data_IF_879737181170
#
_entry.id   IF_879737181170
#
_cell.length_a   1.000
_cell.length_b   1.000
_cell.length_c   1.000
_cell.angle_alpha   90.00
_cell.angle_beta   90.00
_cell.angle_gamma   90.00
#
_symmetry.space_group_name_H-M   'P 1'
#
loop_
_entity.id
_entity.type
_entity.pdbx_description
1 polymer ?
#
# COMPACT_ATOMS: atom_id res chain seq x y z
N UNK A 1 -2.87 -4.06 -57.06
CA UNK A 1 -3.28 -3.00 -55.44
C UNK A 1 -2.90 -3.95 -54.33
N UNK A 2 -2.58 -3.68 -53.57
CA UNK A 2 -1.99 -4.14 -52.17
C UNK A 2 -3.01 -3.97 -51.31
N UNK A 3 -3.68 -5.22 -50.84
CA UNK A 3 -4.65 -4.46 -49.39
C UNK A 3 -3.63 -4.22 -48.35
N UNK A 4 -4.35 -3.01 -47.75
CA UNK A 4 -3.62 -2.72 -46.35
C UNK A 4 -4.58 -3.17 -45.52
N UNK A 5 -4.11 -4.31 -44.63
CA UNK A 5 -4.63 -4.44 -43.74
C UNK A 5 -5.65 -3.95 -42.76
N UNK A 6 -6.13 -3.40 -42.09
CA UNK A 6 -6.32 -2.24 -40.76
C UNK A 6 -5.62 -3.34 -39.52
N UNK A 7 -5.05 -2.85 -39.10
CA UNK A 7 -4.37 -2.93 -37.98
C UNK A 7 -5.22 -2.06 -36.88
N UNK A 8 -6.17 -3.62 -36.22
CA UNK A 8 -6.88 -2.82 -35.36
C UNK A 8 -6.76 -2.59 -34.36
N UNK A 9 -7.52 -1.69 -33.36
CA UNK A 9 -7.17 -0.60 -31.91
C UNK A 9 -6.18 -1.80 -31.17
N UNK A 10 -4.72 -1.20 -31.19
CA UNK A 10 -4.01 -1.94 -30.11
C UNK A 10 -4.64 -1.89 -28.74
N UNK A 11 -5.24 -3.37 -28.23
CA UNK A 11 -5.34 -3.56 -27.29
C UNK A 11 -4.66 -3.02 -26.06
N UNK A 12 -4.92 -1.90 -25.12
CA UNK A 12 -3.95 -1.83 -24.25
C UNK A 12 -3.33 -2.46 -23.55
N UNK A 13 -1.89 -2.70 -23.20
CA UNK A 13 -1.65 -3.75 -22.49
C UNK A 13 -1.94 -3.14 -20.70
N UNK A 14 -2.52 -4.49 -20.55
CA UNK A 14 -3.19 -4.33 -18.99
C UNK A 14 -1.88 -4.68 -18.19
N UNK A 15 -1.01 -3.95 -17.66
CA UNK A 15 0.12 -4.85 -16.81
C UNK A 15 -0.75 -5.58 -15.72
N UNK A 16 -0.05 -6.52 -15.55
CA UNK A 16 -0.81 -7.94 -14.59
C UNK A 16 -0.87 -6.92 -13.31
N UNK A 17 -1.93 -6.78 -12.13
CA UNK A 17 -1.95 -6.51 -10.71
C UNK A 17 -1.47 -7.41 -10.07
N UNK A 18 -0.52 -7.34 -9.18
CA UNK A 18 0.30 -7.96 -8.19
C UNK A 18 -0.28 -7.20 -6.53
N UNK A 19 -0.29 -8.41 -5.53
CA UNK A 19 -0.52 -8.02 -3.96
C UNK A 19 0.24 -8.56 -3.50
N UNK A 20 0.95 -7.86 -2.23
CA UNK A 20 1.76 -8.25 -0.82
C UNK A 20 1.14 -8.22 0.01
N UNK A 21 1.36 -9.45 0.77
CA UNK A 21 0.96 -9.34 1.94
C UNK A 21 1.51 -9.15 2.96
N UNK A 22 1.48 -7.93 3.62
CA UNK A 22 2.44 -7.73 4.98
C UNK A 22 1.80 -8.27 6.24
N UNK A 23 2.36 -9.09 7.37
CA UNK A 23 1.77 -9.93 8.43
C UNK A 23 2.22 -9.10 9.51
N UNK A 24 1.36 -8.20 9.94
CA UNK A 24 1.70 -7.01 11.38
C UNK A 24 1.60 -7.72 12.56
N UNK A 25 2.10 -7.81 13.36
CA UNK A 25 1.68 -8.58 15.33
C UNK A 25 2.64 -7.69 15.95
N UNK A 26 2.10 -6.80 16.74
CA UNK A 26 2.58 -6.13 17.90
C UNK A 26 3.21 -6.84 18.72
N UNK A 27 3.97 -6.31 19.43
CA UNK A 27 4.80 -6.54 20.51
C UNK A 27 3.74 -6.45 22.01
N UNK A 28 4.68 -6.68 23.30
CA UNK A 28 4.11 -6.77 24.48
C UNK A 28 3.97 -5.07 25.13
N UNK A 29 4.39 -4.36 24.02
CA UNK A 29 4.18 -2.49 24.39
C UNK A 29 3.33 -2.19 23.41
N UNK A 30 2.72 -3.08 22.35
CA UNK A 30 1.73 -2.56 21.03
C UNK A 30 2.83 -1.80 19.84
N UNK A 31 3.98 -2.26 19.80
CA UNK A 31 4.57 -2.11 19.10
C UNK A 31 4.55 -2.39 17.82
N UNK A 32 4.89 -2.26 16.66
CA UNK A 32 5.49 -2.88 15.37
C UNK A 32 6.11 -2.49 13.98
N UNK A 33 6.77 -2.60 13.48
CA UNK A 33 7.33 -2.47 12.38
C UNK A 33 7.79 -3.54 11.36
N UNK A 34 7.31 -3.38 10.62
CA UNK A 34 7.73 -4.70 9.29
C UNK A 34 8.04 -3.91 8.09
N UNK A 35 8.84 -4.58 7.31
CA UNK A 35 8.62 -4.34 5.57
C UNK A 35 7.94 -5.05 4.79
N UNK A 36 7.74 -4.71 3.79
CA UNK A 36 7.46 -6.05 2.54
C UNK A 36 8.71 -6.84 2.41
N UNK A 37 8.38 -7.78 2.39
CA UNK A 37 9.21 -9.33 1.88
C UNK A 37 9.62 -8.36 0.79
N UNK A 38 8.63 -8.05 -0.81
CA UNK A 38 9.41 -7.89 -2.19
C UNK A 38 9.45 -6.21 -1.86
N UNK A 39 10.26 -6.06 -2.81
CA UNK A 39 10.49 -4.81 -3.45
C UNK A 39 9.90 -4.47 -4.24
N UNK A 40 8.64 -3.08 -4.10
CA UNK A 40 7.06 -2.75 -4.95
C UNK A 40 8.14 -1.80 -5.95
N UNK A 41 8.07 -1.96 -7.58
CA UNK A 41 7.96 -1.23 -8.36
C UNK A 41 6.73 -1.03 -8.99
N UNK A 42 6.54 0.39 -9.27
CA UNK A 42 5.42 0.98 -10.17
C UNK A 42 4.00 1.51 -8.92
N UNK A 43 2.98 1.61 -9.59
CA UNK A 43 1.63 2.44 -9.13
C UNK A 43 1.26 1.41 -8.08
N UNK A 44 1.03 2.07 -7.01
CA UNK A 44 -0.02 1.29 -5.97
C UNK A 44 -1.85 2.06 -5.80
N UNK A 45 -2.02 0.75 -6.25
CA UNK A 45 -3.45 0.75 -6.55
C UNK A 45 -3.95 0.96 -5.73
N UNK A 46 -4.31 0.30 -4.32
CA UNK A 46 -5.24 -0.11 -3.56
C UNK A 46 -4.39 -0.37 -2.29
N UNK A 47 -4.63 -0.38 -0.96
CA UNK A 47 -4.33 -0.84 0.07
C UNK A 47 -5.38 -1.37 0.86
N UNK A 48 -5.47 -2.47 1.21
CA UNK A 48 -6.32 -3.08 2.36
C UNK A 48 -5.93 -3.20 3.52
N UNK A 49 -6.86 -3.31 4.42
CA UNK A 49 -6.32 -3.40 6.42
C UNK A 49 -7.48 -4.58 6.31
N UNK A 50 -7.23 -5.88 6.94
CA UNK A 50 -7.64 -6.63 7.55
C UNK A 50 -7.26 -6.74 8.79
N UNK A 51 -8.58 -6.91 9.68
CA UNK A 51 -8.01 -6.36 11.41
C UNK A 51 -7.67 -7.67 11.91
N UNK A 52 -7.81 -8.60 11.13
CA UNK A 52 -7.26 -9.93 12.57
C UNK A 52 -7.62 -10.23 13.98
N UNK A 53 -6.90 -10.04 14.56
CA UNK A 53 -6.84 -10.11 16.16
C UNK A 53 -7.38 -8.59 16.67
N UNK A 54 -7.03 -7.88 15.95
CA UNK A 54 -7.05 -6.08 17.13
C UNK A 54 -8.71 -6.49 17.65
N UNK A 55 -8.56 -5.74 18.69
CA UNK A 55 -9.73 -5.17 19.59
C UNK A 55 -9.64 -4.09 20.17
N UNK A 56 -8.61 -3.02 20.14
CA UNK A 56 -8.27 -2.25 20.94
C UNK A 56 -7.73 -0.94 19.94
N UNK A 57 -7.59 0.28 20.20
CA UNK A 57 -6.92 1.36 19.30
C UNK A 57 -5.90 0.81 18.74
N UNK A 58 -5.38 0.28 17.38
CA UNK A 58 -4.40 0.03 16.85
C UNK A 58 -4.34 1.11 15.85
N UNK A 59 -3.23 2.14 15.36
CA UNK A 59 -3.28 2.60 14.25
C UNK A 59 -1.99 2.40 13.64
N UNK A 60 -1.87 2.06 12.16
CA UNK A 60 -1.28 1.73 11.72
C UNK A 60 -0.39 2.48 10.36
N UNK A 61 0.50 3.21 10.00
CA UNK A 61 0.97 4.25 9.37
C UNK A 61 1.82 3.41 8.34
N UNK A 62 1.73 3.94 7.01
CA UNK A 62 2.34 2.57 5.64
C UNK A 62 3.49 4.07 5.08
N UNK A 63 4.50 3.41 5.07
CA UNK A 63 5.13 4.76 4.33
C UNK A 63 6.19 3.62 3.08
N UNK A 64 6.88 4.40 2.45
CA UNK A 64 8.08 3.90 1.67
C UNK A 64 9.18 4.69 1.90
N UNK A 65 10.55 4.22 1.73
CA UNK A 65 11.35 4.68 1.58
C UNK A 65 11.93 4.82 0.50
N UNK A 66 12.44 5.95 -0.13
CA UNK A 66 12.98 6.80 -1.48
C UNK A 66 14.48 6.94 -1.03
N UNK A 67 15.80 6.57 -1.79
CA UNK A 67 16.82 7.03 -1.49
C UNK A 67 17.36 8.75 -1.11
N UNK A 68 15.98 9.49 -1.23
CA UNK A 68 16.73 10.31 -0.45
C UNK A 68 15.40 10.77 0.96
N UNK A 69 14.03 10.27 0.63
CA UNK A 69 12.75 10.58 1.56
C UNK A 69 12.24 9.35 1.78
N UNK A 70 11.96 9.35 2.91
CA UNK A 70 10.38 8.75 3.87
C UNK A 70 9.06 8.87 3.38
N UNK A 71 8.19 8.56 3.22
CA UNK A 71 6.92 9.28 2.19
C UNK A 71 6.13 8.20 2.82
N UNK A 72 4.64 8.65 3.94
CA UNK A 72 3.84 8.43 4.44
C UNK A 72 3.12 8.30 2.99
N UNK A 73 2.31 6.81 2.64
CA UNK A 73 1.08 6.30 1.78
C UNK A 73 0.13 6.62 2.56
N UNK A 74 -0.49 6.19 3.66
CA UNK A 74 -1.74 5.97 4.55
C UNK A 74 -1.55 5.94 5.71
N UNK A 75 -2.25 6.35 6.70
CA UNK A 75 -2.29 5.85 7.88
C UNK A 75 -4.24 5.99 8.31
N UNK A 76 -4.50 4.35 9.08
CA UNK A 76 -5.47 3.75 9.22
C UNK A 76 -5.53 2.90 10.73
N UNK A 77 -6.42 3.28 11.59
CA UNK A 77 -6.95 2.89 12.63
C UNK A 77 -7.88 1.47 12.44
N UNK A 78 -6.60 0.45 12.36
CA UNK A 78 -7.14 -1.05 11.98
C UNK A 78 -8.63 -1.83 13.05
N UNK A 79 -8.21 -0.71 14.43
CA UNK A 79 -9.43 -1.14 15.49
C UNK A 79 -10.59 -0.78 14.82
N UNK A 80 -10.92 -0.06 13.89
CA UNK A 80 -12.64 0.27 13.17
C UNK A 80 -12.99 -0.35 12.52
N UNK A 81 -11.98 -1.39 12.10
CA UNK A 81 -12.58 -2.57 11.40
C UNK A 81 -12.00 -3.04 9.84
N UNK A 82 -11.62 -3.89 9.25
CA UNK A 82 -11.18 -3.89 7.57
C UNK A 82 -11.88 -3.03 7.18
N UNK A 83 -11.02 -2.48 6.32
CA UNK A 83 -11.18 -1.42 5.32
C UNK A 83 -10.26 -1.45 3.86
N UNK A 84 -10.93 -0.76 2.95
CA UNK A 84 -10.18 -1.19 1.60
C UNK A 84 -9.98 0.37 1.42
N UNK A 85 -8.31 1.00 0.83
CA UNK A 85 -8.21 2.71 0.87
C UNK A 85 -7.44 2.33 -0.48
N UNK A 86 -7.75 3.60 -1.05
CA UNK A 86 -6.77 4.08 -2.40
C UNK A 86 -5.99 5.53 -2.49
N UNK A 87 -4.84 5.44 -2.08
CA UNK A 87 -4.07 5.75 -1.62
C UNK A 87 -3.89 7.04 -2.95
N UNK A 88 -3.85 8.33 -2.84
CA UNK A 88 -3.79 9.24 -3.63
C UNK A 88 -2.93 10.08 -2.76
N UNK A 89 -1.65 10.82 -3.44
CA UNK A 89 -0.70 11.66 -3.07
C UNK A 89 -1.14 13.13 -3.78
N UNK A 90 -1.52 14.11 -3.25
CA UNK A 90 -1.34 16.11 -3.62
C UNK A 90 -0.50 16.18 -3.48
N UNK A 91 0.36 16.97 -4.04
CA UNK A 91 1.45 18.10 -3.55
C UNK A 91 0.98 18.93 -2.70
N UNK A 92 1.35 19.20 -1.88
CA UNK A 92 0.99 19.98 -0.73
C UNK A 92 0.98 21.39 -1.33
N UNK A 93 -0.15 22.27 -1.53
CA UNK A 93 -1.03 23.32 -1.76
C UNK A 93 -2.05 23.07 -3.81
N UNK A 94 -1.60 21.81 -3.62
CA UNK A 94 -2.30 21.15 -4.92
C UNK A 94 -3.74 20.43 -5.09
N UNK A 95 -4.67 20.53 -5.98
CA UNK A 95 -5.90 19.81 -6.09
C UNK A 95 -5.41 18.41 -7.17
N UNK A 96 -4.82 18.32 -7.40
CA UNK A 96 -4.18 17.35 -8.67
C UNK A 96 -3.50 16.13 -7.88
N UNK A 97 -4.65 15.03 -7.34
CA UNK A 97 -4.34 14.08 -6.92
C UNK A 97 -3.75 12.53 -7.50
N UNK A 98 -2.95 12.23 -7.66
CA UNK A 98 -2.42 11.04 -8.26
C UNK A 98 -1.87 10.07 -7.50
N UNK A 99 -1.83 8.72 -8.37
CA UNK A 99 -1.40 7.73 -7.89
C UNK A 99 -0.29 7.27 -7.27
N UNK A 100 0.38 7.00 -6.24
CA UNK A 100 1.79 7.32 -5.69
C UNK A 100 2.28 5.78 -6.43
N UNK A 101 3.75 6.44 -7.27
CA UNK A 101 4.44 5.36 -7.65
C UNK A 101 5.56 5.44 -6.83
N UNK A 102 6.53 4.25 -6.36
CA UNK A 102 7.32 3.80 -5.49
C UNK A 102 8.45 3.04 -6.73
N UNK A 103 9.15 4.10 -6.37
CA UNK A 103 10.82 3.39 -7.05
C UNK A 103 11.67 2.36 -6.24
N UNK A 104 11.37 1.11 -7.14
CA UNK A 104 12.38 0.03 -6.83
C UNK A 104 12.20 0.45 -4.74
N UNK A 105 11.67 0.73 -3.86
CA UNK A 105 11.46 0.23 -2.55
C UNK A 105 10.30 -0.80 -2.03
N UNK A 106 10.96 -0.90 -0.41
CA UNK A 106 10.03 -1.88 -0.08
C UNK A 106 8.70 -0.90 0.45
N UNK A 107 7.64 -1.52 1.25
CA UNK A 107 6.89 -0.64 1.96
C UNK A 107 6.98 -0.95 3.59
N UNK A 108 7.02 0.01 4.73
CA UNK A 108 6.85 -0.21 5.81
C UNK A 108 5.74 -0.28 6.04
N UNK A 109 5.23 -0.54 7.30
CA UNK A 109 3.86 -0.60 8.09
C UNK A 109 4.78 -0.30 9.65
N UNK A 110 4.22 0.51 10.26
CA UNK A 110 4.76 1.47 11.62
C UNK A 110 3.22 1.13 12.09
N UNK A 111 3.48 0.75 13.48
CA UNK A 111 2.73 1.06 14.68
C UNK A 111 2.86 0.86 16.23
N UNK A 112 2.52 2.43 16.95
CA UNK A 112 3.31 2.66 18.01
C UNK A 112 2.04 2.60 18.92
N UNK A 113 2.01 2.26 20.21
CA UNK A 113 1.12 2.86 21.30
C UNK A 113 -0.56 1.75 20.69
N UNK A 114 -0.30 0.52 20.09
CA UNK A 114 -1.47 -0.37 19.98
C UNK A 114 -1.75 -1.18 20.82
N UNK A 115 -2.97 -2.08 20.46
CA UNK A 115 -3.54 -3.08 21.29
C UNK A 115 -2.20 -4.41 21.21
N UNK A 116 -1.96 -4.68 21.98
CA UNK A 116 -0.81 -5.65 22.88
C UNK A 116 -0.69 -6.56 22.25
N UNK A 117 0.07 -7.34 21.47
CA UNK A 117 0.26 -9.07 21.19
C UNK A 117 -0.46 -9.31 19.93
N UNK A 118 -1.32 -8.03 19.32
CA UNK A 118 -2.01 -8.46 18.45
C UNK A 118 -1.60 -8.22 17.15
N UNK A 119 -2.53 -9.49 15.68
CA UNK A 119 -1.67 -9.08 14.48
C UNK A 119 -3.23 -9.02 13.57
N UNK A 120 -2.97 -8.36 12.87
CA UNK A 120 -3.35 -7.99 11.38
C UNK A 120 -3.05 -8.11 10.22
N UNK A 121 -3.71 -8.00 9.02
CA UNK A 121 -2.75 -8.07 7.61
C UNK A 121 -3.15 -6.51 6.76
N UNK A 122 -1.78 -6.25 5.90
CA UNK A 122 -1.82 -5.51 5.32
C UNK A 122 -1.76 -6.13 3.65
N UNK A 123 -2.68 -5.66 3.14
CA UNK A 123 -2.41 -6.08 1.45
C UNK A 123 -2.14 -4.66 0.63
N UNK A 124 -1.15 -4.71 -0.19
CA UNK A 124 -0.59 -3.58 -1.14
C UNK A 124 -0.80 -4.15 -1.93
N UNK A 125 -1.89 -3.46 -3.24
CA UNK A 125 -2.05 -3.42 -4.75
C UNK A 125 -1.27 -2.85 -5.76
N UNK A 126 -0.43 -3.52 -6.64
CA UNK A 126 0.37 -2.54 -7.35
C UNK A 126 0.29 -3.19 -8.78
N UNK A 127 1.40 -2.38 -9.90
CA UNK A 127 1.38 -3.04 -10.95
C UNK A 127 2.31 -2.38 -12.01
#
# INVERSE_FOLDING_TARGET
>A
MSAEHPIGPVKALRLPIFSEKITVTTDGSGNASVDSDNVIVGEILKISYVKGTVNAGTSAVLTFTTPATTVALDTYDVNTGSAERYPYVAPVGSTDAWVPKIGNSTITVTVTGGALSKTFYVYVYYR
#
